data_IF_634276795413
#
_entry.id   IF_634276795413
#
_cell.length_a   1.000
_cell.length_b   1.000
_cell.length_c   1.000
_cell.angle_alpha   90.00
_cell.angle_beta   90.00
_cell.angle_gamma   90.00
#
_symmetry.space_group_name_H-M   'P 1'
#
loop_
_entity.id
_entity.type
_entity.pdbx_description
1 polymer ?
#
# COMPACT_ATOMS: atom_id res chain seq x y z
N UNK A 1 -22.99 8.72 4.69
CA UNK A 1 -24.13 8.21 2.80
C UNK A 1 -23.18 6.76 2.70
N UNK A 2 -23.55 5.74 2.10
CA UNK A 2 -22.94 4.76 1.46
C UNK A 2 -22.74 5.43 0.60
N UNK A 3 -21.21 5.51 0.23
CA UNK A 3 -21.37 5.77 -1.19
C UNK A 3 -21.52 4.22 -2.55
N UNK A 4 -22.77 4.26 -3.04
CA UNK A 4 -22.95 2.93 -4.00
C UNK A 4 -21.52 2.92 -4.72
N UNK A 5 -21.40 1.78 -5.03
CA UNK A 5 -20.24 1.52 -5.69
C UNK A 5 -20.49 1.89 -7.02
N UNK A 6 -19.89 1.88 -8.02
CA UNK A 6 -20.14 2.71 -9.73
C UNK A 6 -20.25 1.11 -10.36
N UNK A 7 -21.18 0.88 -11.05
CA UNK A 7 -21.24 -0.44 -11.55
C UNK A 7 -20.12 -0.63 -12.62
N UNK A 8 -20.42 0.80 -13.32
CA UNK A 8 -19.49 0.71 -14.51
C UNK A 8 -17.90 0.30 -14.58
N UNK A 9 -17.38 1.09 -12.97
CA UNK A 9 -16.55 1.10 -12.79
C UNK A 9 -15.86 -0.64 -12.22
N UNK A 10 -17.09 -1.24 -11.33
CA UNK A 10 -16.74 -2.56 -10.63
C UNK A 10 -16.70 -3.77 -12.24
N UNK A 11 -17.51 -3.16 -13.04
CA UNK A 11 -17.48 -3.94 -14.46
C UNK A 11 -16.20 -4.16 -15.21
N UNK A 12 -15.65 -2.67 -15.23
CA UNK A 12 -14.39 -2.37 -15.74
C UNK A 12 -12.98 -2.70 -14.68
N UNK A 13 -13.13 -2.98 -13.75
CA UNK A 13 -12.16 -4.32 -12.70
C UNK A 13 -11.99 -5.52 -12.99
N UNK A 14 -13.84 -5.89 -13.02
CA UNK A 14 -13.97 -7.89 -12.88
C UNK A 14 -13.26 -7.82 -14.38
N UNK A 15 -13.46 -7.12 -15.40
CA UNK A 15 -12.95 -7.55 -16.63
C UNK A 15 -11.45 -7.76 -16.74
N UNK A 16 -11.02 -6.80 -16.37
CA UNK A 16 -9.43 -6.92 -15.94
C UNK A 16 -9.05 -7.96 -15.66
N UNK A 17 -9.59 -8.78 -14.24
CA UNK A 17 -9.39 -9.73 -13.33
C UNK A 17 -8.11 -9.79 -12.58
N UNK A 18 -7.26 -10.41 -11.98
CA UNK A 18 -6.03 -10.78 -11.50
C UNK A 18 -4.84 -11.37 -11.57
N UNK A 19 -3.62 -11.07 -11.55
CA UNK A 19 -2.36 -11.52 -11.88
C UNK A 19 -1.76 -12.64 -10.15
N UNK A 20 -1.51 -13.20 -9.91
CA UNK A 20 -0.59 -13.94 -8.91
C UNK A 20 0.83 -13.17 -8.91
N UNK A 21 1.14 -12.50 -8.01
CA UNK A 21 2.08 -11.84 -7.37
C UNK A 21 2.78 -12.61 -5.94
N UNK A 22 4.05 -12.57 -6.20
CA UNK A 22 4.98 -12.55 -5.33
C UNK A 22 6.39 -11.76 -5.08
N UNK A 23 6.35 -11.52 -4.10
CA UNK A 23 7.93 -10.49 -4.12
C UNK A 23 8.02 -10.34 -2.46
N UNK A 24 9.96 -9.78 -2.20
CA UNK A 24 9.98 -9.91 -0.55
C UNK A 24 9.67 -8.39 -0.13
N UNK A 25 9.11 -7.93 0.52
CA UNK A 25 8.24 -6.34 0.24
C UNK A 25 8.68 -5.76 1.94
N UNK A 26 8.68 -4.15 1.63
CA UNK A 26 8.98 -3.79 3.21
C UNK A 26 7.94 -2.81 3.87
N UNK A 27 7.83 -2.57 4.69
CA UNK A 27 7.01 -2.11 5.56
C UNK A 27 7.54 -1.14 6.81
N UNK A 28 7.32 -0.26 6.99
CA UNK A 28 7.98 0.39 8.07
C UNK A 28 6.47 0.56 8.88
N UNK A 29 6.54 0.15 10.80
CA UNK A 29 5.55 0.12 11.71
C UNK A 29 5.95 1.39 12.84
N UNK A 30 5.29 1.55 14.10
CA UNK A 30 5.52 1.77 14.96
C UNK A 30 5.56 0.39 15.55
N UNK A 31 6.79 0.21 16.58
CA UNK A 31 7.36 -0.63 17.48
C UNK A 31 6.53 -1.91 17.79
N UNK A 32 5.59 -1.13 18.43
CA UNK A 32 4.42 -1.90 19.08
C UNK A 32 3.35 -2.42 18.47
N UNK A 33 3.08 -2.56 16.74
CA UNK A 33 2.11 -2.33 15.99
C UNK A 33 2.53 -3.63 15.70
N UNK A 34 1.33 -4.53 15.02
CA UNK A 34 1.50 -5.81 14.67
C UNK A 34 2.15 -5.53 13.17
N UNK A 35 2.86 -6.32 12.48
CA UNK A 35 3.62 -6.29 11.19
C UNK A 35 2.67 -6.76 10.11
N UNK A 36 1.35 -6.76 10.03
CA UNK A 36 0.73 -7.78 9.32
C UNK A 36 -1.07 -6.93 9.51
N UNK A 37 -1.17 -6.15 10.39
CA UNK A 37 -2.15 -5.31 10.69
C UNK A 37 -2.53 -4.39 9.85
N UNK A 38 -3.69 -4.32 9.25
CA UNK A 38 -3.79 -3.31 8.20
C UNK A 38 -5.08 -2.34 9.43
N UNK A 39 -5.16 -2.54 10.83
CA UNK A 39 -6.38 -1.99 11.57
C UNK A 39 -6.31 -0.34 11.02
N UNK A 40 -5.01 0.03 11.33
CA UNK A 40 -4.58 1.35 10.77
C UNK A 40 -4.78 2.32 9.57
N UNK A 41 -5.18 1.65 8.57
CA UNK A 41 -5.68 1.72 7.22
C UNK A 41 -6.62 1.61 7.47
N UNK A 42 -7.54 0.90 7.54
CA UNK A 42 -9.01 0.62 8.02
C UNK A 42 -9.56 1.80 8.89
N UNK A 43 -8.56 2.20 9.98
CA UNK A 43 -9.49 3.33 10.68
C UNK A 43 -9.10 4.48 10.07
N UNK A 44 -8.44 4.91 9.11
CA UNK A 44 -7.98 6.24 9.04
C UNK A 44 -8.06 6.04 7.33
N UNK A 45 -8.13 5.61 6.56
CA UNK A 45 -8.32 5.66 5.19
C UNK A 45 -6.84 5.09 4.80
N UNK A 46 -6.50 5.09 3.35
CA UNK A 46 -5.37 5.22 2.63
C UNK A 46 -5.63 5.49 1.59
N UNK A 47 -4.76 5.64 0.49
CA UNK A 47 -5.14 5.57 -0.62
C UNK A 47 -5.86 4.93 -1.89
N UNK A 48 -6.01 3.26 -1.52
CA UNK A 48 -6.18 2.55 -1.73
C UNK A 48 -7.40 1.86 -1.10
N UNK A 49 -8.09 1.83 0.00
CA UNK A 49 -8.96 2.09 0.70
C UNK A 49 -9.73 3.48 1.47
N UNK A 50 -10.84 3.32 1.36
CA UNK A 50 -11.65 4.24 2.42
C UNK A 50 -11.89 4.26 3.81
N UNK A 51 -11.98 5.26 4.31
CA UNK A 51 -11.73 4.85 6.11
C UNK A 51 -12.95 4.09 6.63
N UNK A 52 -12.59 3.35 7.32
CA UNK A 52 -13.48 2.49 8.35
C UNK A 52 -14.25 1.17 7.76
N UNK A 53 -13.90 0.91 5.94
CA UNK A 53 -14.40 0.23 5.12
C UNK A 53 -13.70 -1.50 5.78
N UNK A 54 -12.45 -1.48 4.88
CA UNK A 54 -11.92 -2.49 5.24
C UNK A 54 -10.01 -1.75 5.59
N UNK A 55 -9.40 -3.40 6.49
CA UNK A 55 -7.77 -3.19 6.93
C UNK A 55 -7.30 -3.14 5.34
N UNK A 56 -6.53 -2.75 5.10
CA UNK A 56 -5.43 -3.27 4.19
C UNK A 56 -3.83 -2.61 4.73
N UNK A 57 -3.26 -3.57 4.14
CA UNK A 57 -1.27 -3.50 4.69
C UNK A 57 -0.58 -3.12 3.32
N UNK A 58 -0.01 -1.56 3.51
CA UNK A 58 0.57 -1.49 2.33
C UNK A 58 1.89 -1.56 2.64
N UNK A 59 2.49 -2.06 1.35
CA UNK A 59 3.89 -2.79 1.39
C UNK A 59 4.42 -2.53 0.12
N UNK A 60 5.83 -1.60 -0.03
CA UNK A 60 6.73 -1.36 -0.99
C UNK A 60 7.74 -2.77 -1.47
N UNK A 61 7.56 -2.59 -2.56
CA UNK A 61 8.87 -3.45 -2.91
C UNK A 61 10.32 -3.41 -3.07
N UNK A 62 10.60 -2.25 -2.12
CA UNK A 62 12.60 -2.33 -2.20
C UNK A 62 12.45 -1.63 -0.99
N UNK A 63 13.20 -1.71 0.24
CA UNK A 63 13.64 -0.93 0.84
C UNK A 63 13.97 0.38 0.95
N UNK A 64 14.15 0.62 -0.03
CA UNK A 64 14.73 2.19 -0.72
C UNK A 64 13.38 2.65 -0.81
N UNK A 65 12.42 2.32 -1.68
CA UNK A 65 10.74 2.68 -1.71
C UNK A 65 9.85 3.09 -0.43
N UNK A 66 10.26 2.39 0.36
CA UNK A 66 9.76 2.08 1.68
C UNK A 66 10.20 3.50 2.77
N UNK A 67 11.75 3.84 2.41
CA UNK A 67 12.03 4.79 2.95
C UNK A 67 11.76 6.57 2.59
N UNK A 68 11.42 6.04 0.94
CA UNK A 68 10.72 7.12 0.23
C UNK A 68 9.32 7.50 1.28
N UNK A 69 8.40 6.39 1.45
CA UNK A 69 7.25 6.79 1.97
C UNK A 69 7.49 7.38 3.31
N UNK A 70 8.35 6.55 4.19
CA UNK A 70 8.75 7.29 5.49
C UNK A 70 9.00 9.01 5.51
N UNK A 71 9.76 9.37 4.47
CA UNK A 71 9.89 10.94 4.13
C UNK A 71 9.22 11.94 4.12
N UNK A 72 8.19 11.21 2.90
CA UNK A 72 6.69 11.72 2.72
C UNK A 72 5.85 11.72 3.63
N UNK A 73 5.42 10.67 4.80
CA UNK A 73 5.26 10.71 6.09
C UNK A 73 5.25 11.63 6.84
N UNK A 74 6.79 12.01 7.09
CA UNK A 74 7.31 13.34 8.05
C UNK A 74 7.02 14.22 7.38
N UNK A 75 7.41 14.73 6.26
CA UNK A 75 6.60 15.79 5.62
C UNK A 75 5.41 16.20 5.75
N UNK A 76 4.02 15.06 6.06
CA UNK A 76 2.50 15.75 6.23
C UNK A 76 2.76 16.00 7.03
N UNK A 77 3.37 15.46 7.88
CA UNK A 77 3.20 15.93 10.22
C UNK A 77 4.09 17.01 10.05
N UNK A 78 4.47 17.44 8.59
CA UNK A 78 5.62 18.95 8.73
C UNK A 78 7.23 18.45 9.86
N UNK A 79 7.51 17.47 9.26
CA UNK A 79 8.68 16.92 10.52
C UNK A 79 9.70 16.73 9.61
N UNK A 80 11.12 15.56 9.28
CA UNK A 80 12.23 15.56 8.86
C UNK A 80 12.28 13.78 9.61
N UNK A 81 12.07 12.83 8.34
CA UNK A 81 12.08 11.53 8.50
C UNK A 81 13.08 11.09 9.74
N UNK A 82 14.47 12.01 10.13
CA UNK A 82 14.99 11.97 11.12
C UNK A 82 14.48 12.07 12.39
N UNK A 83 13.72 12.74 12.46
CA UNK A 83 13.41 13.52 14.04
C UNK A 83 11.76 12.74 13.50
N UNK A 84 11.12 12.20 12.75
CA UNK A 84 10.20 11.18 13.48
C UNK A 84 10.76 9.73 13.56
N UNK A 85 11.75 8.83 13.01
CA UNK A 85 12.49 8.37 14.09
C UNK A 85 13.23 8.22 14.99
N UNK A 86 13.18 9.59 15.79
CA UNK A 86 13.63 9.40 17.23
C UNK A 86 12.61 8.49 18.03
N UNK A 87 10.98 8.35 17.55
CA UNK A 87 10.27 7.46 18.29
C UNK A 87 10.77 5.98 17.85
N UNK A 88 10.39 4.93 18.07
CA UNK A 88 10.24 3.73 18.07
C UNK A 88 9.66 2.89 17.21
N UNK A 89 10.40 2.89 15.82
CA UNK A 89 9.67 2.45 14.74
C UNK A 89 10.72 0.94 14.02
N UNK A 90 9.80 0.48 13.60
CA UNK A 90 10.81 -1.09 12.74
C UNK A 90 10.27 -1.39 11.57
N UNK A 91 11.82 -1.51 11.05
CA UNK A 91 11.34 -2.28 9.51
C UNK A 91 11.23 -3.13 9.27
N UNK A 92 10.15 -3.83 8.39
CA UNK A 92 8.98 -4.89 8.41
C UNK A 92 9.79 -5.59 7.08
N UNK A 93 10.69 -6.46 6.89
CA UNK A 93 10.29 -7.35 6.02
C UNK A 93 9.68 -8.67 5.82
N UNK A 94 8.75 -8.41 4.71
CA UNK A 94 7.75 -9.83 4.54
C UNK A 94 7.63 -10.40 3.08
N UNK A 95 7.33 -11.75 3.19
CA UNK A 95 7.31 -12.28 2.40
C UNK A 95 5.82 -11.92 1.49
N UNK A 96 5.42 -11.82 0.26
CA UNK A 96 4.02 -11.72 -0.10
C UNK A 96 4.48 -13.05 -1.16
N UNK A 97 3.26 -14.08 -1.11
CA UNK A 97 3.41 -15.59 -2.37
C UNK A 97 1.86 -15.26 -2.78
N UNK A 98 2.33 -15.34 -4.05
CA UNK A 98 0.83 -16.09 -4.89
C UNK A 98 -0.47 -15.07 -4.46
N UNK A 99 -0.18 -13.83 -4.01
CA UNK A 99 -1.57 -12.84 -4.43
C UNK A 99 -1.97 -12.39 -5.56
N UNK A 100 -3.58 -12.34 -5.52
CA UNK A 100 -4.70 -12.23 -6.34
C UNK A 100 -4.37 -11.09 -6.39
N UNK A 101 -3.53 -10.30 -7.25
CA UNK A 101 -3.53 -8.85 -7.20
C UNK A 101 -4.78 -8.09 -8.17
N UNK A 102 -4.78 -7.14 -8.53
CA UNK A 102 -5.32 -5.87 -9.38
C UNK A 102 -4.12 -5.29 -10.09
N UNK A 103 -3.62 -5.45 -10.96
CA UNK A 103 -2.51 -5.02 -11.82
C UNK A 103 -2.89 -3.31 -12.23
N UNK A 104 -2.05 -2.49 -11.62
CA UNK A 104 -2.28 -1.12 -12.39
C UNK A 104 -0.98 -0.15 -12.80
N UNK A 105 0.47 -1.52 -12.93
CA UNK A 105 1.55 -0.94 -12.77
C UNK A 105 1.79 0.00 -13.98
N UNK A 106 0.91 -0.50 -15.18
CA UNK A 106 1.38 0.55 -16.05
C UNK A 106 -0.20 1.48 -16.30
N UNK A 107 0.78 2.60 -17.47
CA UNK A 107 -0.51 3.83 -17.80
C UNK A 107 -1.59 3.13 -18.21
N UNK A 108 -1.71 2.12 -19.19
CA UNK A 108 -2.79 1.47 -19.88
C UNK A 108 -4.01 1.19 -18.55
N UNK A 109 -3.19 0.28 -17.87
CA UNK A 109 -3.94 -0.47 -16.92
C UNK A 109 -4.82 0.32 -15.85
N UNK A 110 -4.26 1.29 -15.52
CA UNK A 110 -4.43 2.79 -14.74
C UNK A 110 -5.98 3.51 -15.53
N UNK A 111 -5.37 4.03 -16.86
CA UNK A 111 -6.70 4.56 -17.94
C UNK A 111 -7.51 3.36 -17.52
N UNK A 112 -7.69 2.43 -18.49
CA UNK A 112 -8.84 1.21 -17.86
C UNK A 112 -10.09 1.23 -17.06
N UNK A 113 -9.63 2.11 -16.01
CA UNK A 113 -10.03 1.77 -14.56
C UNK A 113 -10.17 2.83 -14.29
N UNK A 114 -10.46 3.90 -15.21
CA UNK A 114 -10.32 5.58 -15.13
C UNK A 114 -9.35 6.36 -14.04
N UNK A 115 -8.15 5.66 -14.08
CA UNK A 115 -7.26 6.90 -13.18
C UNK A 115 -6.38 7.37 -14.08
N UNK A 116 -5.84 8.60 -13.53
CA UNK A 116 -4.96 9.55 -14.29
C UNK A 116 -3.61 9.83 -13.81
N UNK A 117 -2.44 9.91 -13.75
CA UNK A 117 -1.62 10.31 -13.21
C UNK A 117 -1.53 11.03 -11.76
N UNK A 118 -2.60 11.67 -11.41
CA UNK A 118 -2.64 12.80 -10.69
C UNK A 118 -3.45 12.40 -9.45
N UNK A 119 -4.37 10.95 -10.05
CA UNK A 119 -5.12 10.05 -8.97
C UNK A 119 -4.00 9.34 -8.11
N UNK A 120 -2.43 8.99 -8.87
CA UNK A 120 -1.89 8.24 -8.30
C UNK A 120 -0.35 8.63 -7.62
N UNK A 121 0.07 10.65 -7.85
CA UNK A 121 0.88 11.05 -7.45
C UNK A 121 0.34 12.13 -6.37
N UNK A 122 -1.22 12.46 -6.77
CA UNK A 122 -1.48 13.80 -6.24
C UNK A 122 -2.13 13.68 -4.74
N UNK A 123 -3.00 14.52 -4.42
CA UNK A 123 -3.56 14.60 -2.71
C UNK A 123 -4.79 14.12 -2.69
N UNK A 124 -5.94 14.29 -4.07
CA UNK A 124 -6.77 13.76 -3.92
C UNK A 124 -6.88 12.34 -4.03
N UNK A 125 -7.61 11.29 -3.24
CA UNK A 125 -7.45 10.27 -2.96
C UNK A 125 -8.68 8.98 -3.68
N UNK A 126 -9.89 10.35 -3.89
CA UNK A 126 -10.96 9.61 -4.01
C UNK A 126 -11.37 8.61 -5.14
N UNK A 127 -10.23 8.77 -6.27
CA UNK A 127 -10.29 7.85 -7.56
C UNK A 127 -9.74 6.49 -7.36
N UNK A 128 -8.81 6.74 -6.89
CA UNK A 128 -7.70 5.57 -5.89
C UNK A 128 -8.67 4.62 -4.78
N UNK A 129 -9.29 5.38 -3.80
CA UNK A 129 -10.37 4.93 -2.90
C UNK A 129 -11.44 4.11 -3.49
N UNK A 130 -12.09 4.73 -4.54
CA UNK A 130 -13.02 3.61 -4.84
C UNK A 130 -12.79 2.61 -6.41
N UNK A 131 -11.84 2.70 -6.74
CA UNK A 131 -10.70 2.08 -7.51
C UNK A 131 -10.61 0.62 -6.46
N UNK A 132 -9.83 0.85 -5.15
CA UNK A 132 -9.72 -0.06 -4.19
C UNK A 132 -10.51 -0.65 -3.81
N UNK A 133 -11.48 0.03 -3.23
CA UNK A 133 -12.57 -0.46 -3.09
C UNK A 133 -14.07 -1.31 -4.12
N UNK A 134 -14.03 -1.41 -5.24
CA UNK A 134 -14.54 -1.92 -6.23
C UNK A 134 -13.41 -3.37 -6.34
N UNK A 135 -12.60 -3.08 -6.43
CA UNK A 135 -11.35 -4.56 -6.41
C UNK A 135 -11.58 -5.54 -5.01
N UNK A 136 -12.11 -4.62 -3.37
CA UNK A 136 -12.50 -5.29 -2.40
C UNK A 136 -13.55 -6.05 -2.27
N UNK A 137 -14.17 -5.17 -3.09
CA UNK A 137 -15.88 -6.00 -3.03
C UNK A 137 -15.64 -7.03 -3.95
N UNK A 138 -15.22 -7.27 -5.42
CA UNK A 138 -14.83 -8.16 -6.27
C UNK A 138 -13.96 -9.52 -5.50
N UNK A 139 -13.91 -9.13 -4.01
CA UNK A 139 -12.87 -10.40 -3.67
C UNK A 139 -11.37 -10.51 -4.00
N UNK A 140 -11.18 -9.90 -4.92
CA UNK A 140 -9.34 -9.74 -5.02
C UNK A 140 -8.91 -9.52 -3.46
N UNK A 141 -7.51 -9.90 -3.71
CA UNK A 141 -6.67 -10.20 -2.06
C UNK A 141 -5.77 -8.46 -2.33
N UNK A 142 -5.75 -7.68 -3.51
CA UNK A 142 -5.15 -6.13 -3.00
C UNK A 142 -5.07 -5.71 -4.74
N UNK A 143 -4.35 -4.52 -4.76
CA UNK A 143 -3.66 -3.95 -5.97
C UNK A 143 -2.45 -3.76 -5.56
N UNK A 144 -1.91 -4.41 -7.48
CA UNK A 144 -0.24 -3.28 -7.27
C UNK A 144 -0.47 -2.50 -8.03
N UNK A 145 0.77 -1.15 -7.52
CA UNK A 145 0.27 -0.07 -8.44
C UNK A 145 1.58 0.61 -8.47
N UNK A 146 2.60 1.73 -9.31
CA UNK A 146 3.74 2.31 -8.51
C UNK A 146 3.47 3.22 -7.50
N UNK A 147 4.40 3.20 -6.76
CA UNK A 147 5.03 4.12 -5.63
C UNK A 147 3.95 5.38 -5.71
N UNK A 148 3.73 6.29 -4.46
CA UNK A 148 3.42 7.62 -4.86
C UNK A 148 4.21 8.29 -5.09
N UNK A 149 5.34 7.85 -4.13
CA UNK A 149 6.96 8.43 -3.90
C UNK A 149 7.36 8.72 -5.58
N UNK A 150 6.98 8.04 -6.55
CA UNK A 150 7.63 7.73 -8.06
C UNK A 150 9.11 6.79 -7.95
N UNK A 151 9.20 6.11 -6.51
CA UNK A 151 9.86 4.83 -6.57
C UNK A 151 9.23 3.60 -6.45
N UNK A 152 10.01 2.67 -6.81
CA UNK A 152 9.63 0.86 -7.10
C UNK A 152 8.11 0.91 -7.00
N UNK A 153 7.25 0.18 -6.19
CA UNK A 153 5.96 -0.13 -6.49
C UNK A 153 5.70 -0.59 -5.04
N UNK A 154 4.07 -0.56 -4.66
CA UNK A 154 3.66 -0.83 -3.36
C UNK A 154 2.66 -1.96 -4.01
N UNK A 155 2.30 -2.61 -3.26
CA UNK A 155 1.11 -3.85 -2.98
C UNK A 155 0.33 -3.25 -1.60
N UNK A 156 -0.76 -3.20 -1.97
CA UNK A 156 -1.77 -3.09 -0.84
C UNK A 156 -2.74 -4.41 -0.77
N UNK A 157 -2.59 -4.87 -0.17
CA UNK A 157 -2.83 -6.27 0.19
C UNK A 157 -4.33 -6.34 1.42
N UNK A 158 -5.39 -6.47 0.42
CA UNK A 158 -6.42 -6.56 1.70
C UNK A 158 -6.63 -7.68 2.83
N UNK A 159 -6.05 -7.03 3.87
CA UNK A 159 -6.17 -8.61 5.46
C UNK A 159 -7.06 -9.28 5.41
N UNK A 160 -8.49 -9.10 4.82
CA UNK A 160 -9.23 -10.25 5.32
C UNK A 160 -9.74 -10.64 4.19
N UNK A 161 -9.20 -10.72 2.82
CA UNK A 161 -8.77 -11.50 1.68
C UNK A 161 -7.78 -12.42 1.59
N UNK A 162 -6.59 -11.98 2.13
CA UNK A 162 -5.25 -13.14 2.31
C UNK A 162 -5.96 -14.35 2.80
N UNK A 163 -4.72 -15.44 1.96
CA UNK A 163 -5.04 -16.89 2.90
C UNK A 163 -3.55 -16.64 3.91
N UNK A 164 -3.81 -17.58 4.73
CA UNK A 164 -2.95 -17.85 5.60
C UNK A 164 -1.72 -18.02 4.72
N UNK A 165 -0.35 -18.03 5.59
CA UNK A 165 1.06 -17.80 4.65
C UNK A 165 1.13 -16.98 3.48
N UNK A 166 0.48 -16.45 3.06
CA UNK A 166 0.65 -15.46 1.89
C UNK A 166 1.58 -14.56 2.28
N UNK A 167 0.73 -14.12 3.74
CA UNK A 167 1.83 -13.02 4.04
C UNK A 167 2.26 -13.84 5.34
N UNK A 168 4.10 -13.39 5.11
CA UNK A 168 5.23 -13.39 6.45
C UNK A 168 5.68 -13.03 6.55
N UNK A 169 5.81 -12.36 8.17
CA UNK A 169 6.95 -11.67 8.55
C UNK A 169 8.33 -12.60 8.66
N UNK A 170 9.10 -12.21 7.68
CA UNK A 170 10.30 -12.61 7.57
C UNK A 170 11.19 -12.10 8.59
N UNK A 171 11.76 -10.76 8.88
CA UNK A 171 12.41 -10.12 9.50
C UNK A 171 12.10 -8.59 10.23
N UNK A 172 12.21 -8.40 11.71
CA UNK A 172 11.97 -7.14 12.10
C UNK A 172 13.24 -6.35 12.45
N UNK A 173 13.64 -5.09 12.11
CA UNK A 173 14.57 -4.43 12.69
C UNK A 173 14.60 -3.13 13.00
N UNK A 174 15.17 -2.77 13.58
CA UNK A 174 14.67 -0.75 14.54
C UNK A 174 15.11 -0.12 13.21
N UNK A 175 14.21 0.57 12.86
CA UNK A 175 13.95 1.73 12.17
C UNK A 175 14.77 2.81 12.50
N UNK A 176 16.11 2.97 12.79
CA UNK A 176 17.07 4.37 13.29
C UNK A 176 17.10 4.82 12.11
N UNK A 177 17.26 6.58 12.90
CA UNK A 177 17.80 7.30 11.65
C UNK A 177 19.08 7.34 10.90
N UNK A 178 20.14 6.45 11.37
CA UNK A 178 21.48 5.79 10.49
C UNK A 178 20.97 4.64 9.83
N UNK A 179 20.20 4.08 10.17
CA UNK A 179 19.67 2.91 9.20
C UNK A 179 18.78 3.64 7.48
N UNK A 180 17.77 4.56 8.20
CA UNK A 180 16.76 5.50 7.16
C UNK A 180 18.27 6.15 5.60
N UNK A 181 19.32 6.70 6.77
CA UNK A 181 20.00 7.34 5.68
C UNK A 181 20.87 6.01 4.59
N UNK A 182 21.39 5.33 5.46
CA UNK A 182 22.11 4.05 4.29
C UNK A 182 21.41 3.45 3.47
N UNK A 183 19.94 3.10 3.32
CA UNK A 183 19.14 2.30 3.33
C UNK A 183 18.23 3.56 1.92
N UNK A 184 18.31 4.83 1.96
CA UNK A 184 17.84 5.93 1.42
C UNK A 184 19.06 6.48 0.49
N UNK A 185 20.18 6.07 0.17
CA UNK A 185 21.58 6.02 -0.32
C UNK A 185 21.25 4.72 -1.43
N UNK A 186 20.85 3.67 -1.15
CA UNK A 186 20.93 2.46 -2.06
C UNK A 186 19.92 2.97 -3.65
#
# INVERSE_FOLDING_TARGET
MSDALDEGLVQRIDARGTIEWSETCYRYTGAHRDALSGEGARRFGGRWNPPLLFPAIYLADSAQACMVEVERAAQAASTTAEKMLEAAYRLRTIDVTDLAVLDLTTPQAREAVGLENDDIYGDDWSGCQAVGHAAWFLHMQGVLVPAAGGVGLVVTAYEQRTRPGQLQLRQSVDLTPALYQELRAT
#
